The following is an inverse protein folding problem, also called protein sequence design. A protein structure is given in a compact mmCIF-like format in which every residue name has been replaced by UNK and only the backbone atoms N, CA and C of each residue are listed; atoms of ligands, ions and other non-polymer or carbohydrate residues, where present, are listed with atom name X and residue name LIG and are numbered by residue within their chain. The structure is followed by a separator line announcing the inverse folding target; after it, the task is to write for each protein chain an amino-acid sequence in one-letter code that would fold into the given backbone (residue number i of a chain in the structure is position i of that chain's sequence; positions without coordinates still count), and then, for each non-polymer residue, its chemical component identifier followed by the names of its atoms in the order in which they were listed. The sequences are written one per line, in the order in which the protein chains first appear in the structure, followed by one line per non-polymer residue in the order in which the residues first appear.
data_IF_047559452144
#
_entry.id   IF_047559452144
#
_cell.length_a   1.000
_cell.length_b   1.000
_cell.length_c   1.000
_cell.angle_alpha   90.00
_cell.angle_beta   90.00
_cell.angle_gamma   90.00
#
_symmetry.space_group_name_H-M   'P 1'
#
loop_
_entity.id
_entity.type
_entity.pdbx_description
1 polymer ?
#
# COMPACT_ATOMS: atom_id res chain seq x y z
N UNK A 1 10.83 1.00 -0.96
CA UNK A 1 9.80 1.60 -1.31
C UNK A 1 10.36 1.90 -2.91
N UNK A 2 9.32 1.92 -4.08
CA UNK A 2 9.33 2.17 -5.41
C UNK A 2 9.64 3.53 -5.65
N UNK A 3 10.79 4.01 -6.63
CA UNK A 3 10.32 5.60 -7.14
C UNK A 3 9.35 5.87 -7.65
N UNK A 4 8.41 5.36 -7.71
CA UNK A 4 7.04 5.58 -8.50
C UNK A 4 6.36 6.23 -6.98
N UNK A 5 6.27 5.19 -6.22
CA UNK A 5 5.34 4.93 -4.69
C UNK A 5 5.83 6.17 -4.25
N UNK A 6 7.48 6.68 -3.74
CA UNK A 6 7.53 7.47 -3.70
C UNK A 6 6.71 8.89 -3.76
N UNK A 7 7.31 9.05 -5.26
CA UNK A 7 5.88 10.43 -5.92
C UNK A 7 4.63 10.19 -5.73
N UNK A 8 4.14 8.66 -5.35
CA UNK A 8 2.81 9.62 -5.36
C UNK A 8 2.57 9.88 -3.80
N UNK A 9 3.44 9.38 -2.56
CA UNK A 9 3.37 9.28 -1.41
C UNK A 9 3.81 11.01 -1.48
N UNK A 10 4.93 11.51 -1.84
CA UNK A 10 5.10 12.69 -1.52
C UNK A 10 3.64 13.69 -1.75
N UNK A 11 2.55 13.19 -2.93
CA UNK A 11 1.82 14.28 -3.33
C UNK A 11 0.82 13.64 -2.28
N UNK A 12 0.65 13.02 -1.13
CA UNK A 12 -0.33 13.27 -0.02
C UNK A 12 -0.35 14.30 1.15
N UNK A 13 -1.30 14.69 1.32
CA UNK A 13 -1.25 15.56 2.48
C UNK A 13 -0.32 14.88 3.79
N UNK A 14 0.02 15.97 4.74
CA UNK A 14 1.01 15.41 5.86
C UNK A 14 -0.13 14.61 6.65
N UNK A 15 -1.35 14.52 7.27
CA UNK A 15 -2.16 13.39 7.75
C UNK A 15 -1.98 12.01 7.60
N UNK A 16 -1.74 12.38 5.75
CA UNK A 16 -2.17 10.79 4.97
C UNK A 16 -0.95 10.29 4.70
N UNK A 17 0.14 10.82 5.08
CA UNK A 17 1.83 10.66 4.78
C UNK A 17 1.90 9.93 6.17
N UNK A 18 1.70 10.29 7.20
CA UNK A 18 1.33 9.68 8.68
C UNK A 18 0.61 8.12 8.77
N UNK A 19 -0.51 8.41 8.18
CA UNK A 19 -1.31 7.09 8.43
C UNK A 19 -0.76 5.97 7.64
N UNK A 20 0.00 6.68 6.68
CA UNK A 20 0.79 5.46 5.36
C UNK A 20 1.83 4.73 6.13
N UNK A 21 2.77 5.67 6.78
CA UNK A 21 3.65 5.24 7.58
C UNK A 21 3.45 3.91 8.41
N UNK A 22 2.57 4.77 9.67
CA UNK A 22 1.91 3.29 10.60
C UNK A 22 1.02 2.25 9.95
N UNK A 23 0.92 2.20 8.80
CA UNK A 23 0.26 1.22 7.95
C UNK A 23 1.28 0.26 7.70
N UNK A 24 2.46 0.92 6.94
CA UNK A 24 3.67 0.24 6.66
C UNK A 24 4.37 -0.28 7.62
N UNK A 25 4.66 0.28 8.72
CA UNK A 25 5.25 -0.39 10.23
C UNK A 25 4.81 -1.65 10.16
N UNK A 26 3.08 -1.81 9.89
CA UNK A 26 2.19 -3.12 10.33
C UNK A 26 2.50 -4.26 9.05
N UNK A 27 2.89 -3.61 7.80
CA UNK A 27 2.56 -4.22 6.71
C UNK A 27 4.27 -5.14 6.56
N UNK A 28 5.11 -4.71 7.80
CA UNK A 28 6.47 -4.80 7.63
C UNK A 28 6.78 -6.20 8.64
N UNK A 29 5.88 -6.09 9.92
CA UNK A 29 6.05 -6.74 10.73
C UNK A 29 5.34 -8.23 10.62
N UNK A 30 4.15 -7.97 9.73
CA UNK A 30 3.90 -9.08 9.26
C UNK A 30 3.11 -9.10 7.63
N UNK A 31 3.92 -8.86 6.93
CA UNK A 31 4.25 -8.79 5.09
C UNK A 31 3.26 -10.32 4.65
N UNK A 32 2.96 -11.42 4.71
CA UNK A 32 1.81 -12.14 4.66
C UNK A 32 0.59 -11.92 4.98
N UNK A 33 0.06 -11.38 6.11
CA UNK A 33 -0.99 -10.93 6.70
C UNK A 33 -2.15 -10.55 5.46
N UNK A 34 -1.66 -9.65 4.41
CA UNK A 34 -2.49 -9.46 3.65
C UNK A 34 -3.02 -9.84 2.66
N UNK A 35 -4.18 -10.16 2.31
CA UNK A 35 -4.61 -11.01 0.72
C UNK A 35 -3.41 -10.42 0.00
N UNK A 36 -2.89 -11.70 -1.17
CA UNK A 36 -2.42 -11.85 -2.23
C UNK A 36 -3.93 -11.33 -3.46
N UNK A 37 -3.46 -10.33 -4.58
CA UNK A 37 -4.42 -10.14 -5.45
C UNK A 37 -4.53 -11.31 -6.20
N UNK A 38 -5.00 -11.80 -6.98
CA UNK A 38 -5.17 -12.45 -8.04
C UNK A 38 -5.15 -12.28 -9.32
N UNK A 39 -4.81 -13.26 -10.29
CA UNK A 39 -4.74 -12.20 -11.76
C UNK A 39 -3.58 -11.62 -12.18
N UNK A 40 -2.30 -11.79 -11.37
CA UNK A 40 -1.21 -10.83 -11.18
C UNK A 40 0.25 -11.84 -11.57
N UNK A 41 0.78 -11.62 -12.33
CA UNK A 41 2.22 -12.67 -12.09
C UNK A 41 2.78 -12.58 -10.98
N UNK A 42 2.91 -11.28 -10.60
CA UNK A 42 3.77 -11.29 -9.35
C UNK A 42 2.55 -11.34 -7.60
N UNK A 43 3.38 -12.01 -6.99
CA UNK A 43 2.78 -12.24 -5.05
C UNK A 43 2.32 -11.04 -4.54
N UNK A 44 1.88 -10.02 -5.31
CA UNK A 44 1.80 -8.67 -4.83
C UNK A 44 0.48 -9.50 -3.95
N UNK A 45 0.35 -8.74 -2.84
CA UNK A 45 -0.31 -8.34 -1.66
C UNK A 45 -0.91 -6.80 -1.61
N UNK A 46 -2.29 -7.00 -1.08
CA UNK A 46 -2.82 -5.27 -0.76
C UNK A 46 -3.63 -5.46 1.02
N UNK A 47 -2.99 -4.26 1.81
CA UNK A 47 -3.10 -3.91 2.84
C UNK A 47 -4.08 -3.16 2.54
N UNK A 48 -5.12 -2.64 3.40
CA UNK A 48 -6.65 -1.95 3.11
C UNK A 48 -6.48 -1.08 4.49
N UNK A 49 -6.53 -0.05 4.51
CA UNK A 49 -6.90 1.03 6.00
C UNK A 49 -8.32 2.07 5.21
N UNK A 50 -8.83 2.61 6.22
CA UNK A 50 -9.67 3.85 5.63
C UNK A 50 -8.79 5.07 6.73
N UNK A 51 -9.26 6.18 6.21
CA UNK A 51 -8.81 7.81 6.93
C UNK A 51 -9.90 8.56 6.54
N UNK A 52 -10.60 9.46 7.34
CA UNK A 52 -11.16 10.29 6.85
C UNK A 52 -12.60 10.12 5.99
N UNK A 53 -13.18 9.07 6.09
CA UNK A 53 -14.30 7.97 5.48
C UNK A 53 -13.47 7.65 3.78
N UNK A 54 -12.62 8.21 3.66
CA UNK A 54 -11.58 7.11 2.36
C UNK A 54 -10.92 5.76 2.44
N UNK A 55 -11.30 5.09 1.65
CA UNK A 55 -10.80 3.86 1.37
C UNK A 55 -9.33 4.07 0.48
N UNK A 56 -8.51 3.67 1.11
CA UNK A 56 -6.63 3.56 0.88
C UNK A 56 -5.92 2.24 0.52
N UNK A 57 -5.24 1.84 -0.27
CA UNK A 57 -4.28 0.55 -0.56
C UNK A 57 -3.48 0.81 -0.39
N UNK A 58 -2.65 -0.43 0.32
CA UNK A 58 -0.90 -0.12 0.74
C UNK A 58 -0.35 -1.82 -0.49
N UNK A 59 -0.29 -1.20 -1.78
CA UNK A 59 -0.06 -2.73 -2.53
C UNK A 59 1.46 -3.17 -2.60
N UNK A 60 1.57 -4.41 -2.21
CA UNK A 60 3.35 -4.32 -2.26
C UNK A 60 3.62 -5.65 -2.29
N UNK A 61 4.70 -6.35 -2.64
CA UNK A 61 5.26 -7.83 -2.87
C UNK A 61 6.56 -7.91 -1.69
N UNK A 62 6.12 -9.34 -0.96
CA UNK A 62 7.48 -9.55 -0.19
C UNK A 62 8.61 -10.45 -1.13
N UNK A 63 9.65 -9.98 -0.88
CA UNK A 63 11.02 -10.57 -1.75
C UNK A 63 11.75 -11.00 -0.44
N UNK A 64 12.59 -12.55 -0.46
CA UNK A 64 13.34 -12.58 0.51
C UNK A 64 14.27 -11.86 1.11
N UNK A 65 14.79 -10.72 0.55
CA UNK A 65 15.48 -9.59 1.16
C UNK A 65 14.75 -8.79 1.32
N UNK A 66 13.75 -7.48 0.86
CA UNK A 66 13.49 -6.51 1.21
C UNK A 66 11.66 -6.77 0.76
N UNK A 67 10.61 -5.68 1.17
CA UNK A 67 9.60 -5.42 1.26
C UNK A 67 9.25 -4.44 0.09
N UNK A 68 9.00 -4.63 -0.93
CA UNK A 68 8.81 -3.92 -2.19
C UNK A 68 6.96 -2.98 -1.88
N UNK A 69 6.77 -1.84 -1.67
CA UNK A 69 5.89 -1.28 -1.05
C UNK A 69 5.47 -0.22 -2.61
N UNK A 70 4.14 -0.53 -2.80
CA UNK A 70 3.20 0.48 -3.71
C UNK A 70 2.30 1.21 -3.15
N UNK A 71 1.71 2.55 -2.56
CA UNK A 71 1.04 3.17 -1.93
C UNK A 71 -0.50 3.39 -3.31
N UNK A 72 -1.60 3.27 -3.22
CA UNK A 72 -2.38 3.85 -3.91
C UNK A 72 -3.97 3.97 -3.20
N UNK A 73 -4.15 5.13 -3.70
CA UNK A 73 -5.94 5.72 -3.57
C UNK A 73 -6.83 4.78 -3.81
N UNK A 74 -8.07 4.53 -3.42
CA UNK A 74 -8.96 3.42 -3.97
C UNK A 74 -9.79 4.92 -4.51
N UNK A 75 -9.55 5.15 -5.19
CA UNK A 75 -10.93 6.01 -6.48
C UNK A 75 -11.55 5.49 -6.81
N UNK A 76 -12.90 5.80 -6.23
CA UNK A 76 -14.56 5.60 -6.63
C UNK A 76 -14.69 6.14 -8.45
N UNK A 77 -14.19 4.98 -8.93
CA UNK A 77 -14.74 5.52 -10.31
C UNK A 77 -13.96 4.19 -11.03
N UNK A 78 -14.47 3.21 -11.28
CA UNK A 78 -14.41 2.20 -12.69
C UNK A 78 -16.16 2.08 -12.71
N UNK A 79 -16.85 2.73 -13.02
CA UNK A 79 -17.88 2.45 -14.40
C UNK A 79 -17.44 1.40 -15.32
#
# INVERSE_FOLDING_TARGET
MTRAAHRVYKKLDAPIQERVKAEMEKVTAAPNAAPQLSGLPFQIRSHHFSQKGKQWRIAYAVDDAATKVVVARRSRKFL
#
